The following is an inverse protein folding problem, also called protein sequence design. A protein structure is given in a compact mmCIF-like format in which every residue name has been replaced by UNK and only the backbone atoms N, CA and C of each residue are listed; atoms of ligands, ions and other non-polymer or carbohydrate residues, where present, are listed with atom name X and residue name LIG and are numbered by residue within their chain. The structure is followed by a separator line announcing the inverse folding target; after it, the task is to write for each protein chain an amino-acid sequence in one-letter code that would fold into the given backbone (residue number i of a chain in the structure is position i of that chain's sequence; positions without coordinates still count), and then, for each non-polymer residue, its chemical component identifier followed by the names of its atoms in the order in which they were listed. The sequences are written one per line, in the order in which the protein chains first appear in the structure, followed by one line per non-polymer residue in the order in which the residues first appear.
data_IF_072263115559
#
_entry.id   IF_072263115559
#
_cell.length_a   1.000
_cell.length_b   1.000
_cell.length_c   1.000
_cell.angle_alpha   90.00
_cell.angle_beta   90.00
_cell.angle_gamma   90.00
#
_symmetry.space_group_name_H-M   'P 1'
#
loop_
_entity.id
_entity.type
_entity.pdbx_description
1 polymer ?
#
# COMPACT_ATOMS: atom_id res chain seq x y z
N UNK A 1 29.15 12.06 -14.60
CA UNK A 1 29.23 13.38 -15.34
C UNK A 1 28.44 13.45 -16.09
N UNK A 2 26.81 14.13 -15.86
CA UNK A 2 26.35 14.83 -16.61
C UNK A 2 24.83 13.84 -17.46
N UNK A 3 23.79 13.92 -17.38
CA UNK A 3 22.15 14.12 -17.80
C UNK A 3 22.47 14.76 -19.28
N UNK A 4 21.53 13.83 -20.49
CA UNK A 4 20.69 15.15 -20.96
C UNK A 4 19.40 14.09 -21.84
N UNK A 5 18.30 14.76 -21.66
CA UNK A 5 16.95 14.42 -21.79
C UNK A 5 16.82 14.19 -23.87
N UNK A 6 16.46 13.77 -24.25
CA UNK A 6 15.69 14.03 -25.89
C UNK A 6 14.51 14.37 -25.95
N UNK A 7 14.27 15.74 -26.31
CA UNK A 7 13.16 16.48 -26.57
C UNK A 7 12.89 16.37 -28.32
N UNK A 8 11.97 15.84 -28.56
CA UNK A 8 11.65 15.80 -29.99
C UNK A 8 10.79 16.94 -30.34
N UNK A 9 11.50 17.43 -31.02
CA UNK A 9 10.82 18.92 -31.81
C UNK A 9 10.77 18.64 -33.16
N UNK A 10 9.71 19.17 -33.59
CA UNK A 10 9.44 19.53 -35.36
C UNK A 10 9.28 20.68 -35.80
N UNK A 11 10.39 20.63 -36.42
CA UNK A 11 11.07 22.22 -36.86
C UNK A 11 9.89 22.57 -38.51
N UNK A 12 9.15 23.61 -38.49
CA UNK A 12 8.84 24.31 -39.06
C UNK A 12 9.46 25.59 -39.72
N UNK A 13 10.38 25.16 -40.80
CA UNK A 13 10.61 26.27 -41.65
C UNK A 13 9.72 27.46 -42.17
N UNK A 14 10.14 28.75 -41.68
CA UNK A 14 9.31 29.39 -42.79
C UNK A 14 10.26 31.11 -42.22
N UNK A 15 10.65 32.48 -43.47
CA UNK A 15 11.19 32.87 -44.11
C UNK A 15 11.03 33.97 -43.05
N UNK A 16 11.66 34.83 -43.02
CA UNK A 16 11.70 36.28 -42.46
C UNK A 16 11.60 37.30 -43.71
N UNK A 17 10.42 38.22 -43.87
CA UNK A 17 10.30 39.04 -44.84
C UNK A 17 10.10 40.20 -43.88
N UNK A 18 10.52 41.30 -43.37
CA UNK A 18 9.58 42.58 -43.17
C UNK A 18 9.34 43.22 -44.08
N UNK A 19 7.70 43.75 -43.85
CA UNK A 19 7.28 45.21 -44.72
C UNK A 19 6.34 45.81 -43.97
N UNK A 20 6.75 47.06 -44.01
CA UNK A 20 6.31 48.21 -43.00
C UNK A 20 5.52 49.00 -44.41
N UNK A 21 4.28 48.93 -44.35
CA UNK A 21 3.12 49.92 -45.14
C UNK A 21 2.13 49.60 -44.07
N UNK A 22 1.20 51.16 -44.31
CA UNK A 22 0.04 51.65 -43.83
C UNK A 22 -1.02 51.85 -43.97
N UNK A 23 -2.01 51.79 -42.88
CA UNK A 23 -3.67 52.27 -43.07
C UNK A 23 -4.48 51.33 -43.16
N UNK A 24 -5.47 51.33 -42.45
CA UNK A 24 -6.59 50.42 -43.19
C UNK A 24 -7.52 49.41 -41.94
N UNK A 25 -8.37 50.30 -41.16
CA UNK A 25 -9.47 49.30 -40.55
C UNK A 25 -9.78 47.98 -40.22
N UNK A 26 -9.76 47.53 -38.62
CA UNK A 26 -11.00 46.27 -38.13
C UNK A 26 -9.90 45.37 -37.79
N UNK A 27 -9.85 45.46 -36.44
CA UNK A 27 -9.42 44.24 -35.64
C UNK A 27 -10.05 43.17 -35.62
N UNK A 28 -11.09 41.90 -36.02
CA UNK A 28 -11.34 40.86 -34.87
C UNK A 28 -10.45 40.99 -33.40
N UNK A 29 -11.36 41.40 -32.66
CA UNK A 29 -10.79 40.72 -31.62
C UNK A 29 -11.47 39.22 -31.45
N UNK A 30 -9.67 38.66 -31.74
CA UNK A 30 -10.04 37.42 -31.42
C UNK A 30 -9.64 36.87 -30.22
N UNK A 31 -10.49 37.12 -28.99
CA UNK A 31 -10.56 36.35 -27.64
C UNK A 31 -9.73 34.73 -27.72
N UNK A 32 -8.73 35.23 -27.64
CA UNK A 32 -7.92 33.62 -26.79
C UNK A 32 -8.39 33.14 -25.93
N UNK A 33 -9.24 32.74 -25.52
CA UNK A 33 -10.03 31.63 -25.42
C UNK A 33 -8.91 30.70 -24.11
N UNK A 34 -8.62 30.69 -22.76
CA UNK A 34 -7.60 30.07 -22.85
C UNK A 34 -8.14 28.17 -23.17
N UNK A 35 -7.60 27.69 -23.59
CA UNK A 35 -8.23 26.18 -24.29
C UNK A 35 -7.95 25.20 -22.57
N UNK A 36 -9.54 25.34 -22.26
CA UNK A 36 -10.24 24.47 -20.75
C UNK A 36 -9.66 22.91 -20.78
N UNK A 37 -8.88 22.65 -20.50
CA UNK A 37 -8.42 21.45 -20.40
C UNK A 37 -9.42 20.45 -19.64
N UNK A 38 -10.26 19.73 -19.81
CA UNK A 38 -11.17 18.99 -18.95
C UNK A 38 -10.63 18.62 -17.67
N UNK A 39 -11.34 19.54 -16.90
CA UNK A 39 -10.70 19.45 -15.67
C UNK A 39 -11.89 17.94 -14.90
N UNK A 40 -11.21 16.82 -15.42
CA UNK A 40 -11.62 15.76 -14.68
C UNK A 40 -11.92 15.78 -12.92
N UNK A 41 -13.65 15.58 -12.72
CA UNK A 41 -13.61 15.92 -11.66
C UNK A 41 -12.25 14.97 -10.32
N UNK A 42 -11.73 15.61 -9.51
CA UNK A 42 -10.53 15.29 -8.80
C UNK A 42 -11.29 15.03 -7.44
N UNK A 43 -11.61 13.38 -6.96
CA UNK A 43 -12.01 13.08 -6.03
C UNK A 43 -11.12 13.24 -4.81
N UNK A 44 -11.53 14.36 -3.92
CA UNK A 44 -11.39 14.55 -2.68
C UNK A 44 -10.83 14.05 -1.45
N UNK A 45 -9.61 14.18 -1.43
CA UNK A 45 -9.39 13.59 -0.19
C UNK A 45 -10.46 13.29 1.09
N UNK A 46 -10.80 12.45 1.40
CA UNK A 46 -11.84 11.89 2.66
C UNK A 46 -11.18 13.03 3.80
N UNK A 47 -11.94 13.51 4.89
CA UNK A 47 -11.35 13.78 6.28
C UNK A 47 -11.10 12.68 6.97
N UNK A 48 -10.51 13.01 7.73
CA UNK A 48 -9.44 11.85 8.47
C UNK A 48 -10.32 11.12 9.57
N UNK A 49 -11.74 11.20 10.12
CA UNK A 49 -12.42 10.23 10.85
C UNK A 49 -13.45 9.52 9.72
N UNK A 50 -14.09 9.88 8.74
CA UNK A 50 -14.09 9.08 7.43
C UNK A 50 -13.21 8.34 6.99
N UNK A 51 -12.25 8.25 6.86
CA UNK A 51 -10.67 7.24 6.22
C UNK A 51 -10.88 6.39 7.41
N UNK A 52 -11.06 6.46 9.13
CA UNK A 52 -10.63 5.65 9.98
C UNK A 52 -12.58 4.64 10.33
N UNK A 53 -13.11 5.34 9.54
CA UNK A 53 -14.42 4.66 9.57
C UNK A 53 -14.66 3.86 8.50
N UNK A 54 -13.65 3.65 7.18
CA UNK A 54 -13.81 2.83 6.00
C UNK A 54 -12.65 2.12 6.92
N UNK A 55 -11.81 2.26 7.54
CA UNK A 55 -10.71 1.14 8.15
C UNK A 55 -11.40 0.30 9.15
N UNK A 56 -12.18 0.59 9.61
CA UNK A 56 -13.54 0.21 11.33
C UNK A 56 -13.84 -0.71 10.43
N UNK A 57 -14.81 -0.49 10.01
CA UNK A 57 -16.09 -1.02 9.01
C UNK A 57 -15.34 -1.90 8.19
N UNK A 58 -14.53 -1.98 7.37
CA UNK A 58 -13.72 -3.30 6.81
C UNK A 58 -13.44 -4.43 7.91
N UNK A 59 -12.87 -3.76 8.62
CA UNK A 59 -12.07 -4.69 9.56
C UNK A 59 -12.96 -5.72 9.95
N UNK A 60 -14.59 -4.66 10.74
CA UNK A 60 -15.12 -5.61 11.28
C UNK A 60 -16.18 -6.61 10.46
N UNK A 61 -16.32 -6.09 8.75
CA UNK A 61 -16.97 -6.94 7.78
C UNK A 61 -15.76 -8.43 8.17
N UNK A 62 -14.89 -8.33 8.07
CA UNK A 62 -13.76 -9.18 8.04
C UNK A 62 -13.98 -10.50 9.28
N UNK A 63 -14.08 -9.68 10.46
CA UNK A 63 -14.59 -10.38 11.77
C UNK A 63 -15.76 -11.53 11.60
N UNK A 64 -16.85 -10.37 11.17
CA UNK A 64 -18.26 -10.79 11.27
C UNK A 64 -18.57 -12.24 10.10
N UNK A 65 -17.00 -11.90 9.17
CA UNK A 65 -17.27 -13.18 7.99
C UNK A 65 -16.16 -14.12 8.33
N UNK A 66 -15.39 -14.07 9.50
CA UNK A 66 -14.85 -15.02 9.67
C UNK A 66 -15.33 -16.00 10.82
N UNK A 67 -16.26 -15.25 11.58
CA UNK A 67 -17.39 -15.67 12.80
C UNK A 67 -18.60 -16.82 12.48
N UNK A 68 -18.74 -16.23 10.93
CA UNK A 68 -20.22 -16.88 10.69
C UNK A 68 -19.87 -17.64 9.37
N UNK A 69 -18.32 -17.70 8.87
CA UNK A 69 -18.25 -18.41 7.35
C UNK A 69 -18.53 -17.56 6.13
N UNK A 70 -19.55 -16.68 6.49
CA UNK A 70 -20.34 -15.74 5.21
C UNK A 70 -19.63 -14.40 4.77
N UNK A 71 -18.72 -14.89 3.74
CA UNK A 71 -18.01 -13.45 3.13
C UNK A 71 -19.02 -12.77 2.19
N UNK A 72 -20.37 -13.08 1.69
CA UNK A 72 -20.87 -12.70 0.72
C UNK A 72 -21.29 -11.23 1.05
N UNK A 73 -21.68 -10.38 2.41
CA UNK A 73 -21.63 -9.48 2.76
C UNK A 73 -19.88 -8.47 2.76
N UNK A 74 -18.99 -8.89 3.11
CA UNK A 74 -17.76 -8.11 3.06
C UNK A 74 -17.75 -8.13 1.06
N UNK A 75 -17.79 -9.09 0.35
CA UNK A 75 -17.80 -9.01 -1.39
C UNK A 75 -18.81 -7.89 -1.31
N UNK A 76 -20.17 -8.09 -1.46
CA UNK A 76 -21.12 -7.03 -1.78
C UNK A 76 -20.76 -5.22 -1.58
N UNK A 77 -19.89 -5.36 -0.32
CA UNK A 77 -20.08 -3.94 0.41
C UNK A 77 -18.43 -3.14 -0.57
N UNK A 78 -17.84 -4.43 -1.10
CA UNK A 78 -16.68 -4.12 -2.05
C UNK A 78 -17.35 -3.08 -3.31
N UNK A 79 -16.02 -2.57 -3.88
CA UNK A 79 -15.77 -1.90 -5.32
C UNK A 79 -16.39 -3.50 -6.33
N UNK A 80 -17.56 -3.28 -7.62
CA UNK A 80 -17.25 -4.42 -8.51
C UNK A 80 -16.47 -4.64 -9.07
N UNK A 81 -14.98 -4.80 -9.30
CA UNK A 81 -14.30 -5.70 -9.61
C UNK A 81 -13.48 -6.39 -8.82
N UNK A 82 -13.18 -5.85 -7.57
CA UNK A 82 -13.11 -6.82 -6.29
C UNK A 82 -14.10 -7.99 -6.12
N UNK A 83 -15.48 -7.38 -6.58
CA UNK A 83 -16.28 -8.45 -5.97
C UNK A 83 -16.53 -9.36 -6.94
N UNK A 84 -16.16 -8.76 -8.42
CA UNK A 84 -15.84 -10.08 -9.36
C UNK A 84 -14.70 -10.80 -9.56
N UNK A 85 -13.67 -10.26 -8.50
CA UNK A 85 -12.43 -10.88 -8.37
C UNK A 85 -12.68 -11.84 -7.72
N UNK A 86 -13.29 -11.78 -6.07
CA UNK A 86 -13.64 -12.26 -5.25
C UNK A 86 -14.96 -12.66 -4.89
N UNK A 87 -15.08 -13.89 -5.01
CA UNK A 87 -16.42 -15.13 -4.55
C UNK A 87 -16.01 -15.20 -3.05
N UNK A 88 -17.48 -15.84 -2.68
CA UNK A 88 -17.33 -15.80 -1.20
C UNK A 88 -16.60 -17.13 -0.75
N UNK A 89 -16.27 -17.98 -1.53
CA UNK A 89 -15.45 -19.08 -1.37
C UNK A 89 -13.86 -18.67 -1.12
N UNK A 90 -13.64 -17.83 -2.27
CA UNK A 90 -12.28 -17.35 -2.06
C UNK A 90 -11.97 -16.41 -0.91
N UNK A 91 -12.55 -15.56 -1.06
CA UNK A 91 -12.43 -14.66 0.29
C UNK A 91 -11.91 -15.80 1.65
N UNK A 92 -13.43 -16.98 2.06
CA UNK A 92 -12.98 -17.89 2.94
C UNK A 92 -12.19 -18.69 2.75
N UNK A 93 -11.09 -18.37 1.71
CA UNK A 93 -9.58 -18.89 1.75
C UNK A 93 -8.34 -17.99 1.84
N UNK A 94 -9.13 -16.77 1.39
CA UNK A 94 -7.80 -15.79 1.30
C UNK A 94 -7.40 -15.73 3.01
N UNK A 95 -8.62 -15.57 4.15
CA UNK A 95 -8.83 -15.02 5.53
C UNK A 95 -8.82 -16.50 6.63
N UNK A 96 -8.88 -17.74 5.30
CA UNK A 96 -8.80 -18.86 6.41
C UNK A 96 -7.79 -18.66 7.75
N UNK A 97 -6.62 -18.26 8.23
CA UNK A 97 -5.70 -18.37 8.19
C UNK A 97 -5.88 -17.42 9.75
N UNK A 98 -6.47 -16.78 9.66
CA UNK A 98 -6.92 -15.38 10.78
C UNK A 98 -8.08 -16.30 11.35
N UNK A 99 -9.09 -16.80 10.69
CA UNK A 99 -10.30 -17.86 11.29
C UNK A 99 -9.95 -18.85 11.82
N UNK A 100 -8.87 -19.50 11.12
CA UNK A 100 -8.39 -20.48 11.90
C UNK A 100 -7.65 -20.54 13.11
N UNK A 101 -7.47 -19.38 13.29
CA UNK A 101 -6.40 -18.59 14.51
C UNK A 101 -7.28 -18.18 15.86
N UNK A 102 -8.94 -18.14 15.48
CA UNK A 102 -10.08 -17.29 16.06
C UNK A 102 -9.40 -16.30 16.64
N UNK A 103 -9.29 -15.39 15.58
CA UNK A 103 -8.99 -13.58 15.77
C UNK A 103 -10.46 -13.20 16.48
N UNK A 104 -10.01 -12.51 17.39
CA UNK A 104 -11.30 -10.96 17.22
C UNK A 104 -10.95 -9.90 17.07
N UNK A 105 -11.77 -9.53 16.05
CA UNK A 105 -11.57 -7.77 15.68
C UNK A 105 -12.12 -6.78 16.25
N UNK A 106 -12.90 -7.70 16.96
CA UNK A 106 -14.20 -6.49 18.07
C UNK A 106 -13.25 -5.77 19.01
N UNK A 107 -12.35 -5.52 19.57
CA UNK A 107 -11.58 -5.12 20.57
C UNK A 107 -10.96 -4.08 19.73
N UNK A 108 -10.28 -3.93 18.56
CA UNK A 108 -9.82 -2.72 17.41
C UNK A 108 -10.86 -1.37 17.43
N UNK A 109 -11.98 -1.86 17.90
CA UNK A 109 -12.76 -0.76 17.59
C UNK A 109 -12.42 0.44 18.97
N UNK A 110 -12.29 0.24 19.73
CA UNK A 110 -11.66 1.18 20.81
C UNK A 110 -10.17 0.96 21.01
N UNK A 111 -9.31 0.96 19.78
CA UNK A 111 -7.91 1.54 19.67
C UNK A 111 -7.67 2.04 18.43
N UNK A 112 -7.37 3.25 18.53
CA UNK A 112 -7.04 3.60 17.18
C UNK A 112 -6.11 3.06 16.46
N UNK A 113 -6.24 3.09 15.12
CA UNK A 113 -4.89 3.05 14.21
C UNK A 113 -3.48 3.76 14.10
N UNK A 114 -2.21 3.27 14.00
CA UNK A 114 -1.55 4.20 13.62
C UNK A 114 -1.60 3.99 12.19
N UNK A 115 -1.08 5.59 11.42
CA UNK A 115 -1.09 5.11 9.89
C UNK A 115 0.31 5.48 9.71
N UNK A 116 1.11 4.28 8.95
CA UNK A 116 2.84 4.34 8.21
C UNK A 116 3.30 4.62 7.42
N UNK A 117 1.77 5.11 6.36
CA UNK A 117 2.05 5.71 5.30
C UNK A 117 0.84 7.34 4.85
N UNK A 118 1.09 8.50 4.38
CA UNK A 118 0.62 9.23 4.09
C UNK A 118 -0.69 8.90 3.61
N UNK A 119 -1.88 9.03 3.83
CA UNK A 119 -3.35 8.60 2.80
C UNK A 119 -3.22 9.45 1.71
N UNK A 120 -3.35 8.84 0.35
CA UNK A 120 -2.86 9.43 -0.79
C UNK A 120 -4.20 9.04 -1.91
N UNK A 121 -4.83 9.51 -2.91
CA UNK A 121 -5.64 9.46 -3.97
C UNK A 121 -4.53 8.74 -4.98
N UNK A 122 -4.11 8.17 -5.29
CA UNK A 122 -3.62 7.06 -6.93
C UNK A 122 -3.90 7.90 -8.25
N UNK A 123 -3.28 7.59 -8.98
CA UNK A 123 -3.71 7.63 -10.01
C UNK A 123 -4.49 6.94 -10.98
N UNK A 124 -4.96 6.16 -10.24
CA UNK A 124 -6.28 5.06 -10.89
C UNK A 124 -7.63 5.59 -10.08
N UNK A 125 -7.50 6.19 -8.91
CA UNK A 125 -8.13 7.11 -8.48
C UNK A 125 -8.80 5.78 -6.63
N UNK A 126 -7.47 5.36 -6.31
CA UNK A 126 -7.85 4.63 -4.87
C UNK A 126 -7.48 5.01 -4.15
N UNK A 127 -7.91 5.73 -3.15
CA UNK A 127 -7.80 5.96 -1.58
C UNK A 127 -6.74 4.85 -1.07
N UNK A 128 -5.69 5.01 -0.93
CA UNK A 128 -4.73 4.43 0.29
C UNK A 128 -4.54 4.52 1.51
N UNK A 129 -4.95 3.71 2.25
CA UNK A 129 -4.65 3.31 3.84
C UNK A 129 -4.17 2.44 4.36
N UNK A 130 -2.93 2.98 4.22
CA UNK A 130 -1.38 1.94 5.12
C UNK A 130 -1.23 2.12 6.81
N UNK A 131 -1.38 1.17 7.69
CA UNK A 131 -1.19 1.45 9.15
C UNK A 131 -1.15 -0.10 9.80
N UNK A 132 -1.51 0.07 11.39
CA UNK A 132 -1.54 -0.99 11.90
C UNK A 132 -2.19 -0.71 13.07
N UNK A 133 -2.83 -1.80 13.78
CA UNK A 133 -3.61 -1.73 15.54
C UNK A 133 -2.07 -2.08 16.37
N UNK A 134 -1.54 -1.21 17.43
CA UNK A 134 -0.81 -1.23 18.40
C UNK A 134 -1.16 -2.40 19.39
N UNK A 135 -1.75 -3.75 19.14
CA UNK A 135 -2.27 -4.80 19.81
C UNK A 135 -0.53 -5.40 20.54
N UNK A 136 -1.47 -5.80 21.70
CA UNK A 136 -0.05 -6.73 21.89
C UNK A 136 -0.88 -7.84 22.32
N UNK A 137 0.20 -9.36 22.27
CA UNK A 137 1.15 -9.36 21.85
C UNK A 137 1.29 -9.05 20.41
N UNK A 138 0.81 -9.10 19.88
CA UNK A 138 0.77 -9.06 18.21
C UNK A 138 -0.07 -7.71 17.60
N UNK A 139 0.79 -7.28 16.89
CA UNK A 139 0.15 -5.89 16.27
C UNK A 139 -0.64 -6.62 14.67
N UNK A 140 -1.78 -5.84 14.64
CA UNK A 140 -2.51 -6.33 13.34
C UNK A 140 -2.21 -4.98 12.40
N UNK A 141 -1.44 -5.54 11.23
CA UNK A 141 -1.22 -4.72 10.29
C UNK A 141 -2.24 -4.56 9.25
N UNK A 142 -2.52 -3.50 8.29
CA UNK A 142 -3.79 -3.51 7.17
C UNK A 142 -2.81 -2.65 5.85
N UNK A 143 -3.19 -3.30 5.00
CA UNK A 143 -3.25 -2.42 3.69
C UNK A 143 -4.61 -2.24 2.87
N UNK A 144 -5.53 -1.43 2.97
CA UNK A 144 -6.37 -1.06 2.48
C UNK A 144 -6.84 -0.01 1.22
N UNK A 145 -7.22 -0.11 0.11
CA UNK A 145 -7.62 0.56 -0.71
C UNK A 145 -9.21 0.58 -0.89
N UNK A 146 -9.69 2.09 -1.54
CA UNK A 146 -10.78 2.18 -2.15
C UNK A 146 -10.86 2.58 -3.13
N UNK A 147 -12.16 2.47 -3.79
CA UNK A 147 -12.66 2.84 -4.88
C UNK A 147 -13.57 3.84 -4.73
N UNK A 148 -14.08 5.06 -5.08
CA UNK A 148 -15.50 5.61 -5.28
C UNK A 148 -16.25 5.26 -6.22
N UNK A 149 -17.37 4.23 -6.37
CA UNK A 149 -18.61 3.84 -6.80
C UNK A 149 -20.05 4.36 -5.87
N UNK A 150 -20.45 5.10 -7.05
CA UNK A 150 -21.65 5.73 -6.84
C UNK A 150 -21.79 7.18 -5.66
N UNK A 151 -20.47 7.61 -5.22
CA UNK A 151 -20.00 8.62 -4.36
C UNK A 151 -19.62 7.80 -2.58
N UNK A 152 -19.78 7.00 -2.98
CA UNK A 152 -19.13 5.95 -1.97
C UNK A 152 -18.33 5.39 -1.66
N UNK A 153 -17.27 5.12 -0.92
CA UNK A 153 -15.52 4.41 -0.85
C UNK A 153 -16.29 2.86 -0.83
N UNK A 154 -15.49 2.27 -1.76
CA UNK A 154 -15.98 0.78 -1.78
C UNK A 154 -14.63 0.38 -1.51
N UNK A 155 -14.51 -0.76 -0.64
CA UNK A 155 -12.97 -1.48 -0.44
C UNK A 155 -12.81 -2.11 -2.12
N UNK A 156 -11.22 -1.98 -2.48
CA UNK A 156 -10.92 -2.61 -3.71
C UNK A 156 -9.87 -3.11 -3.43
N UNK A 157 -8.98 -2.92 -2.08
CA UNK A 157 -8.21 -3.47 -1.58
C UNK A 157 -7.90 -4.16 -0.47
N UNK A 158 -7.94 -5.39 -0.18
CA UNK A 158 -8.13 -5.90 1.61
C UNK A 158 -6.89 -6.81 1.46
N UNK A 159 -5.77 -6.26 2.72
CA UNK A 159 -5.02 -6.97 2.84
C UNK A 159 -4.86 -7.02 4.90
N UNK A 160 -4.85 -8.03 5.66
CA UNK A 160 -4.92 -7.70 6.63
C UNK A 160 -4.32 -8.85 7.42
N UNK A 161 -2.77 -8.79 8.23
CA UNK A 161 -2.08 -9.85 8.53
C UNK A 161 -1.63 -9.61 10.13
N UNK A 162 -1.31 -10.14 10.91
CA UNK A 162 -0.85 -10.48 12.49
C UNK A 162 0.56 -10.04 12.13
N UNK A 163 2.02 -8.93 13.10
CA UNK A 163 2.99 -9.39 13.04
C UNK A 163 3.60 -9.19 14.54
N UNK A 164 4.32 -9.87 15.03
CA UNK A 164 4.96 -9.98 16.69
C UNK A 164 5.44 -8.54 16.68
N UNK A 165 4.97 -7.58 17.37
CA UNK A 165 5.88 -6.88 18.38
C UNK A 165 7.24 -7.25 18.91
N UNK A 166 8.62 -7.17 17.92
CA UNK A 166 9.61 -7.39 18.43
C UNK A 166 10.49 -5.67 19.49
N UNK A 167 10.43 -6.46 20.13
CA UNK A 167 11.09 -5.35 21.34
C UNK A 167 12.71 -4.74 21.40
N UNK A 168 12.93 -4.65 19.66
CA UNK A 168 14.42 -4.80 19.72
C UNK A 168 14.61 -3.45 18.82
N UNK A 169 13.92 -2.29 18.88
CA UNK A 169 14.74 -1.04 18.43
C UNK A 169 14.73 -0.15 19.40
N UNK A 170 15.44 -0.59 20.67
CA UNK A 170 15.73 0.32 21.58
C UNK A 170 17.04 -0.18 22.24
N UNK A 171 18.26 -0.66 21.39
CA UNK A 171 19.41 -0.28 21.57
C UNK A 171 20.60 0.08 20.91
N UNK A 172 20.96 1.47 21.56
CA UNK A 172 22.09 2.38 21.09
C UNK A 172 22.92 1.14 20.56
N UNK A 173 23.38 1.53 19.07
CA UNK A 173 24.69 0.21 18.58
C UNK A 173 26.14 1.31 19.36
N UNK A 174 26.66 0.55 20.66
CA UNK A 174 27.51 0.75 20.95
C UNK A 174 28.55 -0.15 19.97
N UNK A 175 29.67 0.70 19.06
CA UNK A 175 30.50 0.00 18.78
C UNK A 175 31.39 -0.77 19.70
N UNK A 176 31.46 -2.05 19.45
CA UNK A 176 32.70 -3.08 19.90
C UNK A 176 33.45 -3.01 18.92
N UNK A 177 34.44 -3.07 17.86
CA UNK A 177 35.23 -3.45 17.02
C UNK A 177 36.12 -4.03 18.23
N UNK A 178 36.22 -5.31 18.16
CA UNK A 178 36.98 -6.05 18.17
C UNK A 178 36.74 -7.68 18.25
N UNK A 179 37.77 -8.30 17.08
CA UNK A 179 38.13 -9.45 16.31
C UNK A 179 38.07 -10.50 17.36
N UNK A 180 37.58 -11.89 16.39
CA UNK A 180 38.36 -12.99 16.74
C UNK A 180 38.13 -13.94 15.66
N UNK A 181 39.42 -14.02 14.77
CA UNK A 181 39.76 -15.32 13.84
C UNK A 181 39.33 -16.94 14.17
N UNK A 182 38.53 -17.27 13.55
CA UNK A 182 38.16 -18.75 13.41
C UNK A 182 39.28 -19.60 13.38
N UNK A 183 40.18 -20.46 14.55
CA UNK A 183 40.73 -21.23 14.29
C UNK A 183 39.60 -22.66 15.06
N UNK A 184 39.68 -23.79 14.48
CA UNK A 184 39.81 -25.30 14.77
C UNK A 184 40.80 -25.53 14.76
N UNK A 185 41.16 -26.29 16.24
CA UNK A 185 42.43 -27.42 15.76
C UNK A 185 41.54 -28.51 16.97
N UNK A 186 41.49 -29.30 15.49
CA UNK A 186 41.06 -30.82 16.14
C UNK A 186 41.69 -32.02 16.61
N UNK A 187 41.48 -32.00 18.10
CA UNK A 187 42.14 -32.68 18.85
C UNK A 187 42.13 -34.53 18.28
N UNK A 188 43.26 -35.24 18.53
CA UNK A 188 43.37 -36.80 17.74
C UNK A 188 43.30 -37.45 18.93
N UNK A 189 42.32 -38.40 19.04
CA UNK A 189 41.65 -39.85 19.63
C UNK A 189 42.85 -40.80 20.42
N UNK A 190 42.64 -41.02 21.07
CA UNK A 190 43.02 -42.34 22.01
C UNK A 190 42.90 -43.74 21.44
N UNK A 191 44.26 -44.47 21.72
CA UNK A 191 44.22 -45.94 21.54
C UNK A 191 45.00 -46.72 22.33
N UNK A 192 44.96 -48.03 22.56
CA UNK A 192 43.76 -49.50 22.49
C UNK A 192 43.61 -49.98 23.46
N UNK A 193 43.31 -51.32 23.72
CA UNK A 193 44.25 -52.65 23.45
C UNK A 193 43.00 -53.57 22.56
N UNK A 194 43.71 -53.91 21.83
CA UNK A 194 42.81 -55.42 21.33
C UNK A 194 44.42 -56.84 21.56
N UNK A 195 43.46 -57.73 22.40
CA UNK A 195 44.38 -58.85 22.67
C UNK A 195 44.00 -60.33 21.86
N UNK A 196 45.21 -60.77 21.33
CA UNK A 196 45.74 -62.54 21.18
C UNK A 196 44.78 -62.77 20.05
N UNK A 197 45.68 -63.52 19.35
CA UNK A 197 46.32 -65.46 19.18
C UNK A 197 46.74 -65.40 17.74
N UNK A 198 47.67 -65.62 17.96
CA UNK A 198 48.42 -67.50 17.20
C UNK A 198 49.69 -67.59 16.40
#
# INVERSE_FOLDING_TARGET
MRLLAVILSISGTGRLTAQTLQLGQNLPTGSISPLQEPVQPRVALPPAEHMLGLILTTIIAIDQANKTGNYTVLRDLSAPDFSKANDASRLGLIFQVLREKGIDFSPLLQIPPEVSETPAIDGQGLLHLVGFFPTEPLRVNFELAFQAVEGRWRPYTISVYLAQIEAQQLAPVLTHKAAVTSAPAVAPQARPPAAKSR
#
